data_IF_095018725873
#
_entry.id   IF_095018725873
#
_cell.length_a   1.000
_cell.length_b   1.000
_cell.length_c   1.000
_cell.angle_alpha   90.00
_cell.angle_beta   90.00
_cell.angle_gamma   90.00
#
_symmetry.space_group_name_H-M   'P 1'
#
loop_
_entity.id
_entity.type
_entity.pdbx_description
1 polymer ?
#
# COMPACT_ATOMS: atom_id res chain seq x y z
N UNK A 1 -28.36 -87.81 -32.77
CA UNK A 1 -27.64 -87.14 -31.56
C UNK A 1 -26.90 -85.76 -32.14
N UNK A 2 -27.59 -85.02 -31.27
CA UNK A 2 -27.71 -83.11 -31.91
C UNK A 2 -26.88 -82.58 -30.64
N UNK A 3 -25.79 -82.13 -31.32
CA UNK A 3 -25.33 -81.04 -30.46
C UNK A 3 -25.15 -79.67 -30.90
N UNK A 4 -25.82 -79.14 -29.58
CA UNK A 4 -26.39 -77.40 -29.73
C UNK A 4 -25.35 -76.62 -29.09
N UNK A 5 -24.18 -76.05 -30.18
CA UNK A 5 -23.47 -75.15 -30.12
C UNK A 5 -24.21 -73.85 -29.58
N UNK A 6 -24.09 -73.63 -28.16
CA UNK A 6 -24.48 -71.91 -27.45
C UNK A 6 -23.21 -71.06 -27.97
N UNK A 7 -23.38 -70.11 -28.85
CA UNK A 7 -22.53 -69.02 -28.91
C UNK A 7 -22.96 -68.14 -27.71
N UNK A 8 -21.81 -67.77 -27.29
CA UNK A 8 -21.77 -66.56 -26.22
C UNK A 8 -20.96 -65.81 -26.65
N UNK A 9 -21.90 -64.62 -26.97
CA UNK A 9 -21.46 -62.97 -27.34
C UNK A 9 -21.12 -62.65 -26.07
N UNK A 10 -19.83 -62.21 -26.35
CA UNK A 10 -19.08 -61.11 -25.70
C UNK A 10 -19.25 -60.16 -25.62
N UNK A 11 -19.98 -58.99 -25.12
CA UNK A 11 -20.09 -57.80 -24.94
C UNK A 11 -19.07 -57.10 -24.32
N UNK A 12 -18.06 -56.20 -24.97
CA UNK A 12 -17.12 -55.57 -23.94
C UNK A 12 -17.42 -54.11 -24.37
N UNK A 13 -17.97 -53.36 -23.48
CA UNK A 13 -18.22 -52.57 -22.88
C UNK A 13 -16.96 -51.82 -22.66
N UNK A 14 -16.53 -50.49 -23.87
CA UNK A 14 -15.60 -49.80 -23.53
C UNK A 14 -15.88 -48.74 -22.83
N UNK A 15 -15.41 -48.41 -21.49
CA UNK A 15 -15.54 -47.66 -20.72
C UNK A 15 -14.62 -46.09 -21.43
N UNK A 16 -15.34 -45.19 -21.89
CA UNK A 16 -14.59 -44.57 -22.37
C UNK A 16 -14.29 -43.53 -21.14
N UNK A 17 -13.26 -43.53 -20.00
CA UNK A 17 -13.02 -42.01 -18.74
C UNK A 17 -12.53 -41.02 -20.23
N UNK A 18 -13.66 -40.24 -19.95
CA UNK A 18 -12.74 -38.77 -20.11
C UNK A 18 -12.67 -38.08 -19.18
N UNK A 19 -11.10 -38.21 -19.24
CA UNK A 19 -10.23 -37.41 -18.22
C UNK A 19 -10.61 -35.74 -18.39
N UNK A 20 -11.24 -35.02 -17.69
CA UNK A 20 -11.70 -33.54 -17.66
C UNK A 20 -10.54 -33.44 -17.09
N UNK A 21 -9.45 -32.93 -18.11
CA UNK A 21 -8.29 -31.71 -17.02
C UNK A 21 -8.84 -30.27 -16.97
N UNK A 22 -9.33 -30.27 -15.79
CA UNK A 22 -9.54 -29.16 -14.74
C UNK A 22 -8.25 -28.80 -14.96
N UNK A 23 -7.94 -27.51 -16.37
CA UNK A 23 -6.96 -26.72 -15.88
C UNK A 23 -7.01 -25.81 -15.24
N UNK A 24 -6.40 -25.86 -13.95
CA UNK A 24 -6.23 -24.88 -12.86
C UNK A 24 -6.05 -23.74 -13.28
N UNK A 25 -6.78 -22.75 -13.50
CA UNK A 25 -5.96 -21.49 -14.01
C UNK A 25 -5.23 -20.81 -12.72
N UNK A 26 -4.02 -20.92 -13.06
CA UNK A 26 -3.03 -20.67 -11.87
C UNK A 26 -3.26 -18.96 -11.39
N UNK A 27 -4.18 -18.27 -11.83
CA UNK A 27 -4.10 -16.82 -11.22
C UNK A 27 -4.80 -17.10 -9.93
N UNK A 28 -3.83 -16.69 -9.09
CA UNK A 28 -4.55 -15.97 -7.95
C UNK A 28 -5.63 -15.11 -7.88
N UNK A 29 -6.32 -14.30 -6.91
CA UNK A 29 -6.84 -13.33 -6.51
C UNK A 29 -6.80 -11.90 -7.17
N UNK A 30 -7.31 -11.52 -7.74
CA UNK A 30 -6.41 -9.88 -8.15
C UNK A 30 -6.85 -9.08 -7.31
N UNK A 31 -5.33 -8.16 -6.73
CA UNK A 31 -5.56 -7.40 -5.70
C UNK A 31 -6.95 -6.37 -5.75
N UNK A 32 -7.61 -6.09 -4.57
CA UNK A 32 -8.47 -4.65 -4.66
C UNK A 32 -7.75 -3.29 -4.81
N UNK A 33 -8.36 -2.56 -5.86
CA UNK A 33 -7.86 -1.80 -6.00
C UNK A 33 -7.97 -0.35 -4.80
N UNK A 34 -7.24 0.35 -4.08
CA UNK A 34 -7.56 1.31 -3.25
C UNK A 34 -8.98 1.72 -3.56
N UNK A 35 -9.61 2.50 -2.51
CA UNK A 35 -10.42 3.66 -2.67
C UNK A 35 -9.98 4.52 -3.15
N UNK A 36 -10.84 5.37 -3.75
CA UNK A 36 -10.62 6.91 -4.37
C UNK A 36 -10.40 7.55 -3.52
N UNK A 37 -10.76 8.04 -1.83
CA UNK A 37 -10.81 8.56 -0.81
C UNK A 37 -10.79 7.86 0.16
N UNK A 38 -9.84 7.65 1.05
CA UNK A 38 -9.96 7.37 2.61
C UNK A 38 -9.40 8.06 3.68
N UNK A 39 -9.81 7.89 4.54
CA UNK A 39 -9.11 8.14 5.80
C UNK A 39 -8.20 6.78 6.94
N UNK A 40 -7.13 6.59 7.39
CA UNK A 40 -6.85 5.46 7.96
C UNK A 40 -5.61 6.16 9.33
N UNK A 41 -5.75 5.79 9.75
CA UNK A 41 -4.99 5.63 11.05
C UNK A 41 -3.68 4.30 11.25
N UNK A 42 -2.98 4.43 11.18
CA UNK A 42 -1.79 3.48 11.08
C UNK A 42 -1.44 3.12 12.31
N UNK A 43 -0.63 2.26 12.74
CA UNK A 43 0.57 2.10 13.55
C UNK A 43 1.57 1.54 13.08
N UNK A 44 2.95 2.09 12.93
CA UNK A 44 3.90 2.04 12.36
C UNK A 44 5.69 1.46 13.60
N UNK A 45 6.01 0.69 13.05
CA UNK A 45 7.54 0.73 13.37
C UNK A 45 8.16 0.67 12.24
N UNK A 46 9.71 1.27 12.77
CA UNK A 46 10.69 1.25 11.81
C UNK A 46 11.78 0.18 12.12
N UNK A 47 12.56 0.05 10.91
CA UNK A 47 13.90 -0.68 12.02
C UNK A 47 14.63 -0.23 13.11
N UNK A 48 14.90 1.19 13.49
CA UNK A 48 15.19 1.56 14.69
C UNK A 48 14.43 1.60 16.03
N UNK A 49 13.29 1.02 15.81
CA UNK A 49 12.42 0.51 17.06
C UNK A 49 11.47 1.25 17.14
N UNK A 50 11.64 3.11 16.40
CA UNK A 50 10.91 4.03 16.68
C UNK A 50 8.92 3.87 16.25
N UNK A 51 8.28 3.37 17.20
CA UNK A 51 7.01 3.96 17.03
C UNK A 51 6.46 4.98 16.33
N UNK A 52 5.41 5.00 15.61
CA UNK A 52 5.07 5.97 15.08
C UNK A 52 3.24 5.85 15.51
N UNK A 53 2.58 6.79 15.42
CA UNK A 53 1.18 6.69 14.90
C UNK A 53 0.48 7.33 13.48
N UNK A 54 0.28 7.30 12.16
CA UNK A 54 0.07 7.60 11.19
C UNK A 54 -1.42 8.06 11.08
N UNK A 55 -1.51 9.59 10.84
CA UNK A 55 -3.01 9.75 10.80
C UNK A 55 -2.86 10.07 8.87
N UNK A 56 -3.63 9.38 8.07
CA UNK A 56 -3.55 9.21 6.74
C UNK A 56 -4.91 9.53 5.89
N UNK A 57 -4.45 10.81 5.24
CA UNK A 57 -5.46 10.99 4.49
C UNK A 57 -5.18 11.01 2.95
N UNK A 58 -6.26 10.30 2.01
CA UNK A 58 -5.72 9.96 0.66
C UNK A 58 -7.01 10.32 -0.24
N UNK A 59 -6.75 11.17 -1.53
CA UNK A 59 -7.74 12.33 -2.02
C UNK A 59 -7.11 11.79 -3.39
N UNK A 60 -7.65 10.73 -4.06
CA UNK A 60 -7.02 10.58 -5.49
C UNK A 60 -7.43 11.40 -6.40
N UNK A 61 -8.60 11.41 -6.32
CA UNK A 61 -9.71 12.77 -7.46
C UNK A 61 -8.64 14.03 -7.45
N UNK A 62 -8.31 14.51 -6.27
CA UNK A 62 -8.02 15.97 -5.98
C UNK A 62 -6.16 16.13 -6.18
N UNK A 63 -5.72 14.94 -6.46
CA UNK A 63 -4.55 14.22 -6.54
C UNK A 63 -3.58 14.59 -5.43
N UNK A 64 -3.76 14.37 -3.83
CA UNK A 64 -3.59 14.64 -3.02
C UNK A 64 -3.57 13.45 -1.86
N UNK A 65 -2.28 13.37 -1.17
CA UNK A 65 -2.45 12.84 -0.12
C UNK A 65 -1.41 13.24 1.01
N UNK A 66 -1.85 13.15 2.75
CA UNK A 66 -1.62 13.83 3.54
C UNK A 66 -1.26 12.20 4.79
N UNK A 67 -0.20 12.84 5.31
CA UNK A 67 -0.03 11.79 6.52
C UNK A 67 0.27 13.11 8.15
N UNK A 68 0.08 12.86 8.49
CA UNK A 68 0.27 13.66 10.45
C UNK A 68 1.23 12.20 10.84
N UNK A 69 2.62 12.72 11.31
CA UNK A 69 3.29 11.48 11.53
C UNK A 69 3.28 12.04 12.87
N UNK A 70 3.28 11.00 13.86
CA UNK A 70 3.06 11.47 15.80
C UNK A 70 3.93 10.69 16.02
N UNK A 71 5.68 11.19 15.94
CA UNK A 71 6.65 10.48 16.78
C UNK A 71 6.25 9.92 18.25
N UNK A 72 6.68 8.87 19.12
CA UNK A 72 6.69 8.25 20.29
C UNK A 72 6.90 9.51 21.15
N UNK A 73 7.47 10.45 21.34
CA UNK A 73 8.30 11.62 22.16
C UNK A 73 8.10 12.61 21.34
N UNK A 74 8.47 12.91 20.00
CA UNK A 74 8.95 13.72 19.15
C UNK A 74 7.36 14.51 18.93
N UNK A 75 7.75 15.63 17.90
CA UNK A 75 6.94 16.48 17.26
C UNK A 75 5.78 15.81 16.32
N UNK A 76 4.63 16.45 15.84
CA UNK A 76 4.36 16.41 14.78
C UNK A 76 4.86 16.30 13.42
N UNK A 77 4.98 15.83 12.42
CA UNK A 77 5.63 15.92 11.16
C UNK A 77 4.35 16.06 10.56
N UNK A 78 3.66 16.78 9.78
CA UNK A 78 2.99 16.91 8.45
C UNK A 78 4.21 17.00 7.24
N UNK A 79 3.17 15.89 6.22
CA UNK A 79 3.89 15.22 4.87
C UNK A 79 2.52 15.50 4.24
N UNK A 80 2.44 16.71 3.39
CA UNK A 80 1.24 16.84 2.47
C UNK A 80 1.79 16.68 0.88
N UNK A 81 1.78 15.97 0.39
CA UNK A 81 2.17 15.28 -1.09
C UNK A 81 1.21 15.63 -1.96
N UNK A 82 1.37 16.11 -2.93
CA UNK A 82 0.26 16.31 -4.38
C UNK A 82 1.06 15.75 -5.66
N UNK A 83 0.16 15.44 -6.16
CA UNK A 83 0.12 14.77 -8.12
C UNK A 83 1.22 15.33 -8.78
N UNK A 84 1.09 16.86 -8.27
CA UNK A 84 2.15 17.27 -9.39
C UNK A 84 4.11 17.48 -9.00
N UNK A 85 3.94 16.28 -8.24
CA UNK A 85 5.39 15.57 -7.53
C UNK A 85 5.72 16.32 -6.74
N UNK A 86 5.32 17.58 -6.02
CA UNK A 86 5.48 18.26 -5.02
C UNK A 86 5.24 17.43 -3.52
N UNK A 87 6.05 17.77 -2.52
CA UNK A 87 5.47 16.94 -1.02
C UNK A 87 6.22 18.25 -0.25
N UNK A 88 5.39 18.45 1.07
CA UNK A 88 5.97 19.78 1.82
C UNK A 88 6.01 18.38 3.22
N UNK A 89 7.15 19.03 3.72
CA UNK A 89 7.43 18.18 5.13
C UNK A 89 7.12 19.86 6.02
N UNK A 90 6.92 19.61 6.96
CA UNK A 90 6.65 20.76 8.08
C UNK A 90 6.03 20.45 9.39
N UNK A 91 6.34 21.50 10.36
CA UNK A 91 5.64 20.96 11.76
C UNK A 91 5.12 22.27 11.61
N UNK A 92 4.35 22.81 12.56
CA UNK A 92 3.14 23.59 13.18
C UNK A 92 3.82 24.19 14.39
N UNK A 93 4.82 23.59 14.76
CA UNK A 93 5.53 24.08 16.57
C UNK A 93 6.14 25.62 16.40
N UNK A 94 6.67 26.01 17.78
CA UNK A 94 7.43 27.34 17.52
C UNK A 94 8.90 27.56 16.41
N UNK A 95 9.19 26.38 15.70
CA UNK A 95 10.33 26.31 14.97
C UNK A 95 9.57 26.65 13.63
N UNK A 96 8.77 26.23 13.30
CA UNK A 96 7.88 26.27 12.00
C UNK A 96 9.17 26.04 10.74
N UNK A 97 9.60 24.92 10.98
CA UNK A 97 10.31 23.92 9.62
C UNK A 97 9.37 23.76 9.02
N UNK A 98 9.95 23.91 7.45
CA UNK A 98 9.23 23.55 6.41
C UNK A 98 10.36 23.23 5.62
N UNK A 99 10.22 22.09 5.00
CA UNK A 99 11.24 21.41 3.79
C UNK A 99 10.51 21.33 2.55
N UNK A 100 11.03 21.81 1.01
CA UNK A 100 10.00 21.32 -0.28
C UNK A 100 10.68 20.55 -0.76
N UNK A 101 10.50 19.45 -0.94
CA UNK A 101 10.55 18.18 -2.16
C UNK A 101 9.72 17.86 -3.46
N UNK A 102 10.73 17.57 -4.69
CA UNK A 102 10.36 17.24 -5.62
C UNK A 102 10.95 15.93 -5.75
N UNK A 103 9.56 14.69 -6.57
CA UNK A 103 9.57 13.54 -6.49
C UNK A 103 9.85 13.35 -7.94
N UNK A 104 9.92 12.07 -8.34
CA UNK A 104 10.31 11.82 -9.58
C UNK A 104 8.95 11.34 -10.16
N UNK A 105 7.43 11.21 -8.92
CA UNK A 105 6.80 10.32 -8.93
C UNK A 105 5.63 11.04 -8.19
N UNK A 106 4.12 11.21 -8.60
CA UNK A 106 3.47 11.61 -7.90
C UNK A 106 2.68 10.99 -6.49
N UNK A 107 1.57 10.73 -6.23
CA UNK A 107 0.93 9.83 -5.12
C UNK A 107 0.50 8.92 -5.97
N UNK A 108 0.33 7.66 -4.73
CA UNK A 108 0.03 6.38 -5.48
C UNK A 108 -1.64 5.89 -5.94
N UNK A 109 -1.24 5.88 -6.87
CA UNK A 109 -2.62 5.53 -8.16
C UNK A 109 -3.32 4.03 -7.49
N UNK A 110 -4.76 3.93 -7.10
CA UNK A 110 -5.06 3.25 -6.25
C UNK A 110 -5.01 1.84 -6.87
N UNK A 111 -4.66 1.87 -7.98
CA UNK A 111 -4.19 0.25 -8.76
C UNK A 111 -2.76 0.04 -8.62
N UNK A 112 -2.37 0.62 -7.63
CA UNK A 112 -0.57 0.33 -7.62
C UNK A 112 -0.39 -1.53 -7.52
N UNK A 113 -1.24 -1.56 -6.56
CA UNK A 113 -0.71 -3.38 -6.60
C UNK A 113 -1.07 -4.01 -7.85
N UNK A 114 -1.44 -3.69 -8.68
CA UNK A 114 -1.74 -4.46 -10.08
C UNK A 114 -0.20 -4.75 -10.54
N UNK A 115 -0.37 -6.36 -11.00
CA UNK A 115 0.71 -7.24 -11.53
C UNK A 115 1.80 -7.56 -10.16
N UNK A 116 0.77 -7.70 -8.98
CA UNK A 116 1.84 -7.80 -7.78
C UNK A 116 1.76 -9.21 -7.96
N UNK A 117 2.68 -10.60 -7.24
CA UNK A 117 3.05 -11.36 -6.80
C UNK A 117 2.09 -12.12 -5.38
N UNK A 118 1.00 -12.64 -6.10
CA UNK A 118 0.39 -13.47 -4.81
C UNK A 118 0.83 -14.73 -4.06
N UNK A 119 1.27 -14.22 -3.11
CA UNK A 119 1.78 -15.20 -1.56
C UNK A 119 0.70 -15.98 -1.07
N UNK A 120 -0.39 -16.50 -1.71
CA UNK A 120 -1.35 -17.01 -0.71
C UNK A 120 -2.42 -16.14 0.62
N UNK A 121 -3.13 -17.05 1.39
CA UNK A 121 -3.10 -16.50 2.52
C UNK A 121 -2.86 -16.97 4.06
N UNK A 122 -2.61 -15.43 4.73
CA UNK A 122 -2.22 -15.73 6.27
C UNK A 122 -2.95 -14.84 7.08
N UNK A 123 -2.61 -15.34 8.28
CA UNK A 123 -3.91 -14.89 9.21
C UNK A 123 -2.51 -13.92 9.78
N UNK A 124 -3.21 -12.42 9.78
CA UNK A 124 -2.28 -10.79 10.49
C UNK A 124 -3.35 -10.14 10.96
N UNK A 125 -2.96 -9.84 12.23
CA UNK A 125 -3.84 -8.62 13.25
C UNK A 125 -5.52 -9.50 13.56
N UNK A 126 -5.53 -10.77 13.42
CA UNK A 126 -6.42 -11.18 13.48
C UNK A 126 -7.71 -11.72 12.56
N UNK A 127 -6.79 -10.88 11.14
CA UNK A 127 -7.81 -11.48 10.12
C UNK A 127 -7.42 -12.64 9.06
N UNK A 128 -7.61 -13.12 8.68
CA UNK A 128 -7.26 -14.16 7.34
C UNK A 128 -7.33 -12.69 6.20
N UNK A 129 -6.18 -12.88 5.67
CA UNK A 129 -5.49 -11.65 4.53
C UNK A 129 -5.52 -12.61 3.31
N UNK A 130 -5.53 -12.09 2.05
CA UNK A 130 -4.88 -12.44 0.92
C UNK A 130 -3.67 -11.76 0.93
N UNK A 131 -2.35 -12.06 0.42
CA UNK A 131 -0.62 -11.57 0.71
C UNK A 131 -0.26 -11.57 -0.58
N UNK A 132 0.01 -10.08 -1.02
CA UNK A 132 1.22 -10.05 -2.03
C UNK A 132 1.99 -9.19 -1.89
N UNK A 133 3.35 -9.66 -2.59
CA UNK A 133 4.56 -9.08 -3.00
C UNK A 133 4.80 -8.15 -4.57
N UNK A 134 5.19 -7.22 -3.87
CA UNK A 134 5.49 -5.58 -5.32
C UNK A 134 6.99 -5.74 -5.16
N UNK A 135 7.68 -6.66 -6.29
CA UNK A 135 8.89 -5.92 -6.84
C UNK A 135 10.15 -5.37 -5.67
N UNK A 136 10.14 -6.51 -4.90
CA UNK A 136 10.93 -6.47 -3.33
C UNK A 136 10.88 -4.99 -2.78
N UNK A 137 9.90 -4.56 -2.77
CA UNK A 137 9.36 -2.82 -2.24
C UNK A 137 8.50 -3.07 -1.08
N UNK A 138 7.35 -4.16 -1.23
CA UNK A 138 6.10 -3.64 -0.08
C UNK A 138 5.71 -4.94 -0.35
N UNK A 139 5.62 -6.24 1.34
CA UNK A 139 4.62 -7.02 1.30
C UNK A 139 3.39 -6.41 2.37
N UNK A 140 1.96 -6.93 1.15
CA UNK A 140 0.95 -6.14 0.79
C UNK A 140 -0.12 -7.05 1.50
N UNK A 141 -0.58 -7.14 2.94
CA UNK A 141 -1.95 -7.84 3.25
C UNK A 141 -3.51 -6.98 3.06
N UNK A 142 -4.19 -8.08 2.60
CA UNK A 142 -5.39 -7.69 2.29
C UNK A 142 -6.66 -8.46 2.79
N UNK A 143 -7.75 -8.60 4.14
CA UNK A 143 -8.38 -9.13 4.79
C UNK A 143 -9.12 -9.54 3.25
N UNK A 144 -9.07 -10.80 3.57
CA UNK A 144 -10.00 -12.04 2.63
C UNK A 144 -11.64 -10.96 2.39
N UNK A 145 -12.32 -11.04 3.21
CA UNK A 145 -14.07 -10.68 3.55
C UNK A 145 -14.12 -9.19 3.53
N UNK A 146 -13.46 -7.98 3.84
CA UNK A 146 -13.50 -6.83 3.45
C UNK A 146 -12.85 -6.05 2.44
N UNK A 147 -12.12 -6.84 2.25
CA UNK A 147 -11.24 -6.12 0.77
C UNK A 147 -9.88 -4.72 1.22
N UNK A 148 -10.25 -4.65 2.97
CA UNK A 148 -9.51 -3.66 3.02
C UNK A 148 -8.10 -3.88 3.64
N UNK A 149 -7.26 -3.38 3.16
CA UNK A 149 -6.00 -3.08 3.78
C UNK A 149 -5.94 -3.76 5.43
N UNK A 150 -4.50 -4.95 5.52
CA UNK A 150 -4.34 -4.95 7.48
C UNK A 150 -3.17 -4.43 7.43
N UNK A 151 -2.22 -4.76 7.06
CA UNK A 151 -0.57 -4.54 7.20
C UNK A 151 0.26 -4.77 5.97
N UNK A 152 1.43 -3.88 5.93
CA UNK A 152 2.44 -4.14 5.28
C UNK A 152 3.13 -3.92 5.61
N UNK A 153 5.18 -4.31 5.24
CA UNK A 153 5.89 -4.34 5.10
C UNK A 153 6.68 -3.34 4.44
N UNK A 154 7.55 -2.51 4.05
CA UNK A 154 8.28 -2.13 3.66
C UNK A 154 10.01 -2.42 3.37
N UNK A 155 10.53 -3.33 2.51
CA UNK A 155 11.17 -3.80 2.74
C UNK A 155 12.82 -3.10 2.92
N UNK A 156 12.59 -1.88 2.09
CA UNK A 156 13.82 -0.80 1.60
C UNK A 156 14.35 -0.34 2.73
N UNK A 157 13.06 -0.11 3.86
CA UNK A 157 13.32 0.67 5.26
C UNK A 157 12.88 0.08 6.52
N UNK A 158 12.33 -1.43 6.41
CA UNK A 158 12.26 -2.17 7.15
C UNK A 158 11.01 -1.82 7.85
N UNK A 159 10.10 -1.00 7.50
CA UNK A 159 8.80 -0.27 8.14
C UNK A 159 7.77 -1.31 8.00
N UNK A 160 6.99 -1.40 9.36
CA UNK A 160 6.23 -2.07 9.33
C UNK A 160 4.69 -1.57 9.64
N UNK A 161 3.68 -1.52 9.31
CA UNK A 161 2.89 -0.68 9.23
C UNK A 161 1.09 -1.71 9.64
N UNK A 162 0.70 -1.63 10.47
CA UNK A 162 -0.55 -2.35 11.21
C UNK A 162 -1.74 -1.11 10.68
N UNK A 163 -2.98 -1.35 9.92
CA UNK A 163 -4.22 -0.70 10.39
C UNK A 163 -4.84 -0.66 10.81
N UNK A 164 -4.98 0.24 11.99
CA UNK A 164 -5.62 0.34 13.04
C UNK A 164 -7.26 0.85 12.60
N UNK A 165 -7.63 1.63 11.80
CA UNK A 165 -8.68 2.15 11.10
C UNK A 165 -9.08 2.73 9.32
N UNK A 166 -10.39 2.37 8.93
CA UNK A 166 -9.70 2.42 7.34
C UNK A 166 -11.31 3.08 7.06
N UNK A 167 -11.78 3.98 6.83
CA UNK A 167 -13.18 4.74 6.44
C UNK A 167 -12.72 5.05 5.01
N UNK A 168 -13.26 4.40 4.52
CA UNK A 168 -14.24 4.85 2.94
C UNK A 168 -15.19 6.06 2.33
N UNK A 169 -14.39 6.82 1.52
CA UNK A 169 -15.06 8.12 1.32
C UNK A 169 -14.85 9.51 2.04
N UNK A 170 -13.97 8.84 2.85
CA UNK A 170 -13.59 10.57 4.23
C UNK A 170 -12.29 11.03 3.54
N UNK A 171 -12.46 12.57 3.43
CA UNK A 171 -11.92 13.08 2.75
C UNK A 171 -11.77 14.55 4.08
N UNK A 172 -10.48 15.42 4.16
CA UNK A 172 -10.53 16.30 4.61
C UNK A 172 -11.19 17.29 3.97
N UNK A 173 -11.70 18.69 4.38
CA UNK A 173 -12.66 19.76 3.94
C UNK A 173 -10.96 20.62 3.20
N UNK A 174 -11.44 20.74 2.07
CA UNK A 174 -10.11 21.73 1.49
C UNK A 174 -9.17 22.73 2.12
N UNK A 175 -9.37 24.17 2.95
CA UNK A 175 -8.79 24.43 3.60
C UNK A 175 -7.58 23.51 4.53
N UNK A 176 -7.91 22.40 4.68
CA UNK A 176 -6.85 21.77 5.76
C UNK A 176 -5.81 20.83 4.80
N UNK A 177 -5.88 21.01 3.02
CA UNK A 177 -4.83 20.69 2.45
C UNK A 177 -3.72 21.72 2.16
N UNK A 178 -3.49 22.73 2.85
CA UNK A 178 -2.77 23.67 2.47
C UNK A 178 -1.30 23.77 3.58
N UNK A 179 -0.34 23.67 2.75
CA UNK A 179 0.70 24.35 3.57
C UNK A 179 0.54 25.51 4.47
N UNK A 180 1.70 25.62 5.16
CA UNK A 180 1.60 27.01 5.62
C UNK A 180 2.29 28.03 5.11
N UNK A 181 2.10 29.52 5.06
CA UNK A 181 2.91 30.08 3.80
C UNK A 181 3.93 30.35 4.38
N UNK A 182 4.76 29.88 5.59
CA UNK A 182 6.10 29.69 5.56
C UNK A 182 6.73 28.96 5.15
N UNK A 183 5.89 27.83 4.29
CA UNK A 183 6.81 27.01 3.41
C UNK A 183 7.27 27.49 1.59
N UNK A 184 6.09 28.43 1.37
CA UNK A 184 6.30 28.97 0.06
C UNK A 184 7.58 30.25 0.13
N UNK A 185 7.54 30.95 1.41
CA UNK A 185 8.64 31.89 0.63
C UNK A 185 10.28 31.63 -0.18
N UNK A 186 9.96 32.14 -1.01
CA UNK A 186 11.68 32.49 -1.67
C UNK A 186 13.12 33.00 -0.87
N UNK A 187 13.34 31.75 -0.74
CA UNK A 187 14.79 32.40 0.27
C UNK A 187 15.54 33.57 -0.46
N UNK A 188 15.37 34.49 -0.21
CA UNK A 188 16.27 35.93 -0.41
C UNK A 188 16.97 36.11 0.41
N UNK A 189 17.79 34.87 1.06
CA UNK A 189 18.95 34.65 1.54
C UNK A 189 19.44 33.63 2.10
N UNK A 190 20.26 32.60 1.39
CA UNK A 190 21.23 31.34 1.67
C UNK A 190 21.41 31.74 2.90
N UNK A 191 20.81 31.49 4.03
CA UNK A 191 21.17 30.79 5.75
C UNK A 191 20.96 29.36 5.29
N UNK A 192 22.15 28.42 5.35
CA UNK A 192 21.85 27.12 5.14
C UNK A 192 21.37 26.82 6.07
N UNK A 193 20.00 26.22 6.09
CA UNK A 193 19.04 25.63 6.76
C UNK A 193 20.34 24.15 6.96
N UNK A 194 20.86 23.64 8.14
CA UNK A 194 21.29 22.81 8.83
C UNK A 194 20.57 21.34 8.26
N UNK A 195 20.58 20.03 7.80
CA UNK A 195 19.92 19.15 7.36
C UNK A 195 19.69 18.95 8.61
N UNK A 196 18.42 19.18 8.40
CA UNK A 196 17.03 18.25 9.87
C UNK A 196 16.93 17.05 9.52
N UNK A 197 17.72 16.55 10.72
CA UNK A 197 17.97 15.19 10.98
C UNK A 197 16.47 14.55 11.08
N UNK A 198 15.25 15.06 11.17
CA UNK A 198 13.95 14.95 11.18
C UNK A 198 13.60 13.92 9.73
N UNK A 199 14.29 14.24 8.68
CA UNK A 199 13.64 13.32 7.39
C UNK A 199 14.60 12.20 7.43
N UNK A 200 16.07 12.19 7.91
CA UNK A 200 16.55 10.80 7.86
C UNK A 200 16.03 9.91 8.67
N UNK A 201 15.12 10.31 9.49
CA UNK A 201 14.77 9.14 10.59
C UNK A 201 13.37 8.97 10.09
N UNK A 202 12.59 9.66 9.82
CA UNK A 202 11.27 9.61 9.65
C UNK A 202 11.00 9.28 7.81
N UNK A 203 11.46 8.02 7.20
CA UNK A 203 11.12 7.70 5.87
C UNK A 203 9.42 7.92 5.91
N UNK A 204 8.85 8.83 4.87
CA UNK A 204 7.33 9.18 4.72
C UNK A 204 7.19 8.49 3.98
N UNK A 205 5.61 8.00 4.44
CA UNK A 205 4.82 7.08 3.43
C UNK A 205 5.23 7.37 2.05
N UNK A 206 4.92 8.34 1.24
CA UNK A 206 5.24 9.05 -0.06
C UNK A 206 6.32 8.51 -0.17
N UNK A 207 7.64 8.62 0.18
CA UNK A 207 8.95 8.26 -0.11
C UNK A 207 9.13 7.07 -0.47
N UNK A 208 8.26 6.33 0.69
CA UNK A 208 8.39 4.84 -0.05
C UNK A 208 7.46 4.46 -0.65
N UNK A 209 6.58 5.21 -0.92
CA UNK A 209 5.50 4.47 -1.98
C UNK A 209 5.81 5.32 -3.66
N UNK A 210 6.17 6.77 -3.45
CA UNK A 210 7.32 6.96 -5.48
C UNK A 210 8.21 6.23 -5.07
N UNK A 211 9.13 5.46 -4.40
CA UNK A 211 10.07 4.47 -4.78
C UNK A 211 9.34 3.15 -5.57
N UNK A 212 7.99 2.52 -5.28
CA UNK A 212 7.66 1.58 -5.76
C UNK A 212 6.81 1.77 -7.33
N UNK A 213 6.47 3.36 -8.01
CA UNK A 213 5.91 3.71 -9.04
C UNK A 213 7.12 3.96 -10.10
N UNK A 214 8.52 4.07 -9.71
CA UNK A 214 9.71 3.51 -10.87
C UNK A 214 9.93 2.30 -11.23
N UNK A 215 9.44 1.26 -10.76
CA UNK A 215 9.57 0.10 -11.88
C UNK A 215 9.01 -0.73 -12.08
N UNK A 216 7.79 -0.11 -12.53
CA UNK A 216 6.67 0.06 -13.32
C UNK A 216 6.97 0.43 -14.97
N UNK A 217 7.90 1.17 -15.52
CA UNK A 217 7.82 2.06 -16.88
C UNK A 217 8.42 0.89 -17.56
#
# INVERSE_FOLDING_TARGET
>A
MSISGKSIIITACLAVCFTVSIASESGGPIPTPWPEQFHSILFMNNTKGNLQIVDLWYDWPNGRNFNIIQNQLGKLLYDLEWDNHTSFYYTLDANKECRVMQFPVGILRPNWLQGGNYLGQRYMDGFLCNVWEKVDFILYYEDVATKRPVYWVFFKIGAISHVMTFEVGKVLEDPNWQAPVYCFKEDGNEEKSSPVSLVTDNVSIGRLMGAAAMDVS
#
